data_IF_223206066780
#
_entry.id   IF_223206066780
#
_cell.length_a   1.000
_cell.length_b   1.000
_cell.length_c   1.000
_cell.angle_alpha   90.00
_cell.angle_beta   90.00
_cell.angle_gamma   90.00
#
_symmetry.space_group_name_H-M   'P 1'
#
loop_
_entity.id
_entity.type
_entity.pdbx_description
1 polymer ?
#
# COMPACT_ATOMS: atom_id res chain seq x y z
N UNK A 1 -6.75 -2.27 26.11
CA UNK A 1 -6.89 -1.53 24.72
C UNK A 1 -5.92 -1.78 23.44
N UNK A 2 -6.19 -2.50 22.71
CA UNK A 2 -5.69 -2.85 21.60
C UNK A 2 -5.47 -1.33 20.93
N UNK A 3 -4.76 -0.72 21.11
CA UNK A 3 -4.49 0.73 19.94
C UNK A 3 -4.04 -0.18 18.68
N UNK A 4 -4.84 -0.72 18.02
CA UNK A 4 -4.54 -1.37 16.37
C UNK A 4 -3.74 -0.14 15.72
N UNK A 5 -2.53 0.51 15.86
CA UNK A 5 -1.70 1.32 15.53
C UNK A 5 -1.87 1.34 13.86
N UNK A 6 -3.08 2.02 13.55
CA UNK A 6 -3.04 1.67 12.09
C UNK A 6 -1.48 2.10 10.83
N UNK A 7 -0.74 0.90 10.33
CA UNK A 7 0.15 1.23 9.89
C UNK A 7 0.58 2.48 9.34
N UNK A 8 2.25 3.22 9.80
CA UNK A 8 2.41 4.22 9.61
C UNK A 8 2.86 4.65 8.06
N UNK A 9 2.39 5.55 7.56
CA UNK A 9 2.31 6.24 6.06
C UNK A 9 4.08 5.36 5.33
N UNK A 10 4.60 5.51 6.59
CA UNK A 10 6.17 5.13 5.50
C UNK A 10 6.10 3.31 5.44
N UNK A 11 5.36 2.60 6.43
CA UNK A 11 5.21 1.16 6.16
C UNK A 11 4.50 0.95 4.91
N UNK A 12 3.48 1.49 4.53
CA UNK A 12 3.07 1.18 3.43
C UNK A 12 3.64 2.13 2.62
N UNK A 13 4.25 2.62 2.20
CA UNK A 13 5.09 3.14 1.11
C UNK A 13 6.38 1.91 0.88
N UNK A 14 6.85 1.12 2.10
CA UNK A 14 7.75 0.18 2.19
C UNK A 14 6.95 -0.80 1.18
N UNK A 15 5.74 -1.27 1.48
CA UNK A 15 4.86 -2.11 1.13
C UNK A 15 4.67 -2.53 -0.26
N UNK A 16 4.81 -0.93 -0.87
CA UNK A 16 4.46 0.03 -2.00
C UNK A 16 5.46 -0.67 -3.50
N UNK A 17 6.66 -0.61 -2.60
CA UNK A 17 8.09 -0.88 -3.17
C UNK A 17 8.09 -2.83 -3.63
N UNK A 18 7.51 -2.81 -2.48
CA UNK A 18 7.59 -4.84 -2.41
C UNK A 18 6.47 -5.55 -3.22
N UNK A 19 5.49 -4.60 -3.21
CA UNK A 19 4.78 -5.21 -4.46
C UNK A 19 5.37 -4.46 -5.81
N UNK A 20 5.49 -3.33 -6.20
CA UNK A 20 6.16 -3.08 -7.43
C UNK A 20 7.59 -4.17 -7.99
N UNK A 21 8.47 -4.17 -6.79
CA UNK A 21 9.13 -5.64 -7.33
C UNK A 21 8.93 -6.65 -7.38
N UNK A 22 7.86 -7.20 -6.53
CA UNK A 22 6.83 -8.39 -6.77
C UNK A 22 6.49 -8.84 -8.36
N UNK A 23 5.62 -7.83 -8.89
CA UNK A 23 5.61 -7.08 -10.12
C UNK A 23 6.39 -7.40 -11.44
N UNK A 24 7.53 -6.87 -11.28
CA UNK A 24 8.57 -7.25 -12.07
C UNK A 24 9.19 -8.62 -11.97
N UNK A 25 8.96 -9.18 -10.39
CA UNK A 25 9.29 -10.67 -10.63
C UNK A 25 8.56 -11.80 -11.45
N UNK A 26 6.95 -11.16 -11.39
CA UNK A 26 6.13 -11.98 -12.05
C UNK A 26 4.65 -10.99 -12.57
N UNK A 27 4.67 -10.48 -13.96
CA UNK A 27 3.60 -9.25 -14.21
C UNK A 27 2.51 -9.97 -15.14
N UNK A 28 2.42 -11.52 -15.05
CA UNK A 28 1.38 -12.07 -15.12
C UNK A 28 1.06 -12.53 -14.34
N UNK A 29 1.01 -12.56 -13.14
CA UNK A 29 0.28 -12.84 -12.04
C UNK A 29 -0.28 -12.09 -10.96
N UNK A 30 -1.87 -12.71 -11.70
CA UNK A 30 -3.22 -12.14 -11.28
C UNK A 30 -3.08 -11.56 -9.86
N UNK A 31 -2.65 -12.83 -8.68
CA UNK A 31 -2.67 -12.57 -7.36
C UNK A 31 -1.84 -11.30 -7.05
N UNK A 32 -0.56 -11.40 -7.56
CA UNK A 32 0.64 -10.13 -6.99
C UNK A 32 0.15 -8.80 -7.53
N UNK A 33 -0.69 -9.00 -8.79
CA UNK A 33 -1.73 -7.46 -9.44
C UNK A 33 -2.84 -7.27 -8.11
N UNK A 34 -3.61 -8.13 -8.29
CA UNK A 34 -4.44 -7.84 -6.80
C UNK A 34 -3.70 -7.40 -5.59
N UNK A 35 -2.86 -8.08 -5.01
CA UNK A 35 -1.71 -7.26 -3.75
C UNK A 35 -1.90 -5.93 -3.63
N UNK A 36 -0.72 -5.75 -4.79
CA UNK A 36 -0.28 -4.37 -5.35
C UNK A 36 -1.84 -3.31 -5.58
N UNK A 37 -2.57 -3.80 -5.87
CA UNK A 37 -3.92 -2.43 -5.90
C UNK A 37 -4.33 -2.49 -4.70
N UNK A 38 -4.52 -3.42 -3.92
CA UNK A 38 -4.05 -2.69 -2.57
C UNK A 38 -3.73 -1.98 -1.62
N UNK A 39 -2.65 -2.08 -1.84
CA UNK A 39 -1.71 -1.07 -1.37
C UNK A 39 -1.69 -0.13 -2.05
N UNK A 40 -1.85 0.47 -3.10
CA UNK A 40 -1.79 1.47 -3.88
C UNK A 40 -3.29 2.55 -3.01
N UNK A 41 -4.52 1.44 -3.19
CA UNK A 41 -5.91 2.10 -2.81
C UNK A 41 -5.71 2.15 -1.24
N UNK A 42 -4.98 1.90 -0.47
CA UNK A 42 -5.21 2.11 0.97
C UNK A 42 -4.17 3.31 0.91
N UNK A 43 -2.76 3.46 0.19
CA UNK A 43 -2.06 4.06 0.84
C UNK A 43 -2.91 5.80 0.20
N UNK A 44 -3.13 5.74 -1.13
CA UNK A 44 -4.36 6.57 -1.74
C UNK A 44 -5.24 7.12 -0.60
N UNK A 45 -5.81 6.44 -0.66
CA UNK A 45 -6.75 7.01 0.71
C UNK A 45 -6.23 7.65 1.93
N UNK A 46 -5.12 7.16 2.27
CA UNK A 46 -4.09 7.57 3.46
C UNK A 46 -3.86 9.17 3.50
N UNK A 47 -3.16 9.19 1.88
CA UNK A 47 -2.30 10.52 1.41
C UNK A 47 -3.54 11.38 1.19
N UNK A 48 -4.31 11.16 0.22
CA UNK A 48 -6.14 11.80 0.33
C UNK A 48 -6.65 12.74 1.66
N UNK A 49 -6.28 11.32 3.07
CA UNK A 49 -7.08 12.08 4.42
C UNK A 49 -5.77 12.94 4.85
N UNK A 50 -4.44 12.75 4.74
CA UNK A 50 -3.93 13.68 5.00
C UNK A 50 -3.42 14.90 4.28
N UNK A 51 -3.82 14.84 3.23
CA UNK A 51 -4.32 16.17 2.45
C UNK A 51 -5.24 17.21 2.73
N UNK A 52 -6.40 16.31 2.49
CA UNK A 52 -7.54 16.92 3.76
C UNK A 52 -7.23 17.87 4.94
N UNK A 53 -6.46 17.56 5.51
CA UNK A 53 -6.55 17.76 7.13
C UNK A 53 -5.43 19.00 7.16
N UNK A 54 -4.69 19.41 5.84
CA UNK A 54 -3.47 20.26 5.36
C UNK A 54 -4.10 21.72 4.76
#
# INVERSE_FOLDING_TARGET
MSEQQAPDTDTLKQSLVEAFMAIIGAPDDLEVARAADRVVRTLDERLAAESAVA
#
